data_IF_816890550159
#
_entry.id   IF_816890550159
#
_cell.length_a   1.000
_cell.length_b   1.000
_cell.length_c   1.000
_cell.angle_alpha   90.00
_cell.angle_beta   90.00
_cell.angle_gamma   90.00
#
_symmetry.space_group_name_H-M   'P 1'
#
loop_
_entity.id
_entity.type
_entity.pdbx_description
1 polymer ?
#
# COMPACT_ATOMS: atom_id res chain seq x y z
N UNK A 1 -58.27 -35.04 0.03
CA UNK A 1 -57.88 -33.78 0.32
C UNK A 1 -56.55 -34.01 0.27
N UNK A 2 -55.64 -33.67 -0.26
CA UNK A 2 -54.01 -34.24 -0.41
C UNK A 2 -54.01 -32.74 0.68
N UNK A 3 -52.78 -33.18 1.78
CA UNK A 3 -52.27 -32.49 2.46
C UNK A 3 -50.94 -31.57 1.83
N UNK A 4 -50.68 -30.55 1.66
CA UNK A 4 -49.57 -29.70 1.11
C UNK A 4 -48.69 -29.78 2.28
N UNK A 5 -47.40 -30.38 2.24
CA UNK A 5 -46.33 -30.17 3.40
C UNK A 5 -45.78 -29.10 2.62
N UNK A 6 -45.07 -28.18 3.56
CA UNK A 6 -44.35 -26.87 3.72
C UNK A 6 -43.40 -26.78 4.08
N UNK A 7 -41.93 -27.57 3.24
CA UNK A 7 -40.99 -27.74 3.31
C UNK A 7 -40.04 -26.51 3.54
N UNK A 8 -40.43 -25.78 4.69
CA UNK A 8 -39.72 -24.92 4.75
C UNK A 8 -37.67 -25.28 4.95
N UNK A 9 -37.22 -25.02 4.06
CA UNK A 9 -35.72 -24.68 3.68
C UNK A 9 -35.29 -23.97 4.54
N UNK A 10 -34.33 -24.50 5.42
CA UNK A 10 -33.88 -23.51 6.95
C UNK A 10 -32.13 -23.54 5.90
N UNK A 11 -32.02 -21.86 5.03
CA UNK A 11 -30.78 -21.44 4.70
C UNK A 11 -30.21 -21.19 5.83
N UNK A 12 -28.82 -22.08 5.81
CA UNK A 12 -27.54 -21.45 7.18
C UNK A 12 -27.32 -20.09 6.58
N UNK A 13 -27.03 -19.51 7.49
CA UNK A 13 -26.08 -18.48 6.87
C UNK A 13 -24.78 -18.83 6.67
N UNK A 14 -24.76 -18.01 5.42
CA UNK A 14 -23.64 -18.25 4.24
C UNK A 14 -22.60 -17.21 4.81
N UNK A 15 -21.73 -17.76 6.39
CA UNK A 15 -20.79 -17.19 6.89
C UNK A 15 -19.21 -16.83 5.82
N UNK A 16 -19.11 -15.69 5.42
CA UNK A 16 -17.64 -15.99 4.92
C UNK A 16 -16.31 -16.48 5.50
N UNK A 17 -15.41 -17.00 5.04
CA UNK A 17 -14.71 -18.02 5.08
C UNK A 17 -14.04 -17.00 5.67
N UNK A 18 -12.89 -17.98 6.99
CA UNK A 18 -12.37 -16.90 8.18
C UNK A 18 -11.09 -16.28 7.58
N UNK A 19 -10.56 -16.60 6.47
CA UNK A 19 -9.62 -16.31 5.84
C UNK A 19 -10.19 -15.16 5.18
N UNK A 20 -11.27 -15.14 4.39
CA UNK A 20 -12.30 -13.73 3.41
C UNK A 20 -12.50 -12.74 4.60
N UNK A 21 -12.69 -12.80 6.11
CA UNK A 21 -13.03 -12.70 6.72
C UNK A 21 -11.83 -11.60 7.29
N UNK A 22 -10.94 -11.97 7.69
CA UNK A 22 -9.82 -11.31 8.49
C UNK A 22 -9.58 -10.49 6.85
N UNK A 23 -9.09 -10.34 5.67
CA UNK A 23 -8.83 -9.81 4.53
C UNK A 23 -9.71 -8.40 4.30
N UNK A 24 -11.07 -8.74 4.97
CA UNK A 24 -11.89 -7.86 4.93
C UNK A 24 -11.81 -6.49 6.08
N UNK A 25 -11.07 -7.62 7.32
CA UNK A 25 -10.80 -6.43 8.38
C UNK A 25 -9.56 -5.62 8.47
N UNK A 26 -8.57 -6.26 7.57
CA UNK A 26 -7.41 -5.32 7.23
C UNK A 26 -7.46 -4.05 6.25
N UNK A 27 -8.45 -4.72 4.96
CA UNK A 27 -8.54 -3.48 4.63
C UNK A 27 -9.69 -2.59 5.22
N UNK A 28 -10.59 -2.78 5.70
CA UNK A 28 -11.36 -1.65 6.82
C UNK A 28 -10.24 -0.74 7.78
N UNK A 29 -9.52 -1.60 8.22
CA UNK A 29 -8.18 -0.33 9.24
C UNK A 29 -7.67 0.14 8.00
N UNK A 30 -7.19 -0.36 7.03
CA UNK A 30 -6.11 0.55 6.28
C UNK A 30 -7.45 1.60 5.71
N UNK A 31 -8.32 1.10 5.79
CA UNK A 31 -9.88 2.58 5.08
C UNK A 31 -9.85 3.33 5.81
N UNK A 32 -9.91 2.95 7.15
CA UNK A 32 -10.01 3.94 8.50
C UNK A 32 -8.73 4.92 8.69
N UNK A 33 -7.55 3.71 8.67
CA UNK A 33 -6.25 4.68 8.86
C UNK A 33 -6.45 6.35 7.44
N UNK A 34 -6.53 5.47 6.13
CA UNK A 34 -6.49 6.54 5.16
C UNK A 34 -7.42 7.88 5.78
N UNK A 35 -8.73 7.84 6.15
CA UNK A 35 -9.68 8.97 6.51
C UNK A 35 -8.97 9.37 7.51
N UNK A 36 -8.24 8.70 8.73
CA UNK A 36 -7.61 9.63 9.93
C UNK A 36 -6.02 9.69 9.89
N UNK A 37 -6.06 9.52 8.39
CA UNK A 37 -4.33 9.59 8.07
C UNK A 37 -3.52 11.12 8.44
N UNK A 38 -2.48 11.52 8.98
CA UNK A 38 -1.87 12.74 8.98
C UNK A 38 -0.60 12.62 8.51
N UNK A 39 0.38 13.41 8.25
CA UNK A 39 1.57 14.00 7.18
C UNK A 39 2.81 13.42 8.17
N UNK A 40 2.70 12.58 9.28
CA UNK A 40 3.49 12.18 10.60
C UNK A 40 4.23 11.14 9.98
N UNK A 41 5.10 11.18 10.75
CA UNK A 41 6.36 9.94 10.25
C UNK A 41 5.57 8.50 10.87
N UNK A 42 5.18 8.68 11.99
CA UNK A 42 4.19 7.64 12.92
C UNK A 42 3.05 7.23 12.13
N UNK A 43 2.08 7.89 11.32
CA UNK A 43 0.96 7.50 10.58
C UNK A 43 1.60 6.75 9.27
N UNK A 44 2.35 7.23 8.58
CA UNK A 44 3.06 6.63 7.46
C UNK A 44 3.36 5.22 7.91
N UNK A 45 4.30 5.31 8.83
CA UNK A 45 4.29 3.76 9.13
C UNK A 45 3.20 2.99 9.90
N UNK A 46 2.56 3.72 10.32
CA UNK A 46 1.26 2.89 10.69
C UNK A 46 0.77 2.18 9.47
N UNK A 47 0.49 3.23 8.63
CA UNK A 47 -0.26 2.80 7.28
C UNK A 47 0.97 1.46 6.62
N UNK A 48 1.85 1.63 6.09
CA UNK A 48 3.06 0.55 5.23
C UNK A 48 2.66 -0.90 6.95
N UNK A 49 2.64 -0.80 7.58
CA UNK A 49 2.27 -1.97 8.60
C UNK A 49 0.98 -2.66 8.42
N UNK A 50 -0.12 -1.53 8.09
CA UNK A 50 -1.21 -2.12 8.01
C UNK A 50 -1.33 -2.62 6.25
N UNK A 51 -0.31 -2.38 5.40
CA UNK A 51 -0.63 -2.92 4.34
C UNK A 51 0.28 -4.61 4.58
N UNK A 52 1.49 -4.38 5.32
CA UNK A 52 2.07 -6.08 5.39
C UNK A 52 0.94 -6.61 6.30
N UNK A 53 0.67 -5.82 7.01
CA UNK A 53 -0.26 -7.40 7.47
C UNK A 53 -1.63 -7.69 6.86
N UNK A 54 -2.13 -6.90 5.53
CA UNK A 54 -2.92 -7.22 4.09
C UNK A 54 -2.44 -8.21 3.47
N UNK A 55 -0.83 -7.97 3.18
CA UNK A 55 -0.31 -8.81 1.89
C UNK A 55 0.03 -10.39 3.02
N UNK A 56 0.03 -10.22 4.33
CA UNK A 56 0.04 -11.62 5.17
C UNK A 56 -1.36 -12.70 4.37
N UNK A 57 -2.58 -11.51 5.13
CA UNK A 57 -3.85 -12.39 4.71
C UNK A 57 -3.97 -12.67 3.50
N UNK A 58 -3.09 -12.13 2.36
CA UNK A 58 -3.28 -12.27 0.88
C UNK A 58 -2.66 -13.67 0.57
N UNK A 59 -1.06 -13.47 1.16
CA UNK A 59 -0.54 -14.93 1.17
C UNK A 59 -1.16 -16.10 1.77
N UNK A 60 -1.63 -15.82 2.87
CA UNK A 60 -2.61 -16.94 3.72
C UNK A 60 -3.80 -17.62 3.03
N UNK A 61 -4.28 -16.80 1.77
CA UNK A 61 -5.30 -16.99 1.03
C UNK A 61 -4.84 -17.64 -0.51
N UNK A 62 -3.90 -17.05 -0.92
CA UNK A 62 -3.33 -17.50 -2.07
C UNK A 62 -2.74 -18.96 -1.76
N UNK A 63 -1.89 -19.35 -0.73
CA UNK A 63 -1.74 -20.86 -0.01
C UNK A 63 -2.52 -21.85 0.18
N UNK A 64 -3.47 -21.38 0.70
CA UNK A 64 -4.93 -22.18 0.72
C UNK A 64 -5.79 -22.35 -0.66
N UNK A 65 -5.83 -21.27 -1.40
CA UNK A 65 -6.69 -21.82 -2.71
C UNK A 65 -5.67 -22.55 -3.86
N UNK A 66 -4.46 -22.51 -4.05
CA UNK A 66 -3.25 -22.94 -4.62
C UNK A 66 -3.43 -24.42 -4.44
N UNK A 67 -4.05 -25.34 -3.11
CA UNK A 67 -4.22 -26.75 -3.10
C UNK A 67 -5.50 -26.92 -3.34
N UNK A 68 -6.81 -25.86 -4.09
CA UNK A 68 -7.77 -26.07 -4.67
C UNK A 68 -7.97 -25.70 -5.96
N UNK A 69 -7.21 -25.44 -6.84
CA UNK A 69 -6.78 -25.79 -8.25
C UNK A 69 -7.58 -24.87 -9.10
N UNK A 70 -7.28 -23.94 -10.11
CA UNK A 70 -7.56 -23.59 -11.83
C UNK A 70 -8.50 -22.15 -11.72
N UNK A 71 -8.38 -21.11 -11.19
CA UNK A 71 -9.02 -20.00 -11.67
C UNK A 71 -9.06 -19.20 -12.87
N UNK A 72 -9.85 -19.01 -13.61
CA UNK A 72 -9.57 -18.25 -15.18
C UNK A 72 -8.45 -17.40 -14.67
N UNK A 73 -7.42 -17.57 -15.31
CA UNK A 73 -6.12 -16.40 -14.87
C UNK A 73 -6.36 -15.21 -15.29
N UNK A 74 -7.03 -14.95 -16.38
CA UNK A 74 -6.07 -13.61 -17.12
C UNK A 74 -6.51 -12.17 -16.62
N UNK A 75 -7.53 -11.81 -16.22
CA UNK A 75 -8.26 -11.16 -15.65
C UNK A 75 -7.90 -10.07 -14.28
N UNK A 76 -7.74 -11.41 -13.60
CA UNK A 76 -6.79 -11.45 -12.76
C UNK A 76 -5.63 -11.10 -12.16
N UNK A 77 -4.48 -12.08 -12.90
CA UNK A 77 -3.03 -11.62 -13.15
C UNK A 77 -2.73 -10.21 -13.41
N UNK A 78 -3.64 -9.52 -14.33
CA UNK A 78 -3.65 -8.08 -14.82
C UNK A 78 -3.59 -7.01 -13.38
N UNK A 79 -4.85 -7.39 -12.76
CA UNK A 79 -4.88 -6.79 -11.32
C UNK A 79 -4.17 -6.96 -10.11
N UNK A 80 -3.40 -8.39 -9.95
CA UNK A 80 -2.52 -8.53 -9.30
C UNK A 80 -0.82 -7.90 -9.60
N UNK A 81 -0.85 -8.02 -10.73
CA UNK A 81 0.30 -7.17 -12.01
C UNK A 81 0.27 -5.57 -11.25
N UNK A 82 -0.65 -4.93 -11.38
CA UNK A 82 -1.25 -3.60 -11.43
C UNK A 82 -0.52 -3.35 -10.36
N UNK A 83 -1.20 -4.24 -8.95
CA UNK A 83 -1.12 -3.97 -7.72
C UNK A 83 0.25 -4.07 -7.24
N UNK A 84 1.31 -5.20 -7.37
CA UNK A 84 2.25 -4.97 -7.34
C UNK A 84 3.63 -4.28 -7.95
N UNK A 85 3.19 -3.52 -8.93
CA UNK A 85 4.19 -2.45 -9.73
C UNK A 85 3.48 -0.97 -8.84
N UNK A 86 2.29 -1.01 -8.68
CA UNK A 86 2.34 -0.21 -7.53
C UNK A 86 2.93 -0.10 -6.01
N UNK A 87 2.90 -1.61 -5.47
CA UNK A 87 3.61 -1.70 -4.44
C UNK A 87 5.29 -1.25 -4.63
N UNK A 88 5.66 -2.03 -5.10
CA UNK A 88 6.90 -1.76 -6.13
C UNK A 88 8.00 -0.27 -6.36
N UNK A 89 6.86 0.65 -6.47
CA UNK A 89 6.88 1.88 -6.31
C UNK A 89 7.03 3.11 -5.59
N UNK A 90 6.23 2.20 -4.32
CA UNK A 90 6.22 2.71 -3.31
C UNK A 90 7.45 2.80 -2.90
N UNK A 91 7.63 1.19 -2.61
CA UNK A 91 9.35 1.06 -2.15
C UNK A 91 9.95 1.66 -2.62
N UNK A 92 10.83 1.72 -4.18
CA UNK A 92 11.37 2.73 -4.47
C UNK A 92 11.57 4.56 -4.31
N UNK A 93 10.25 4.78 -3.86
CA UNK A 93 10.03 6.05 -3.39
C UNK A 93 10.71 6.14 -1.55
N UNK A 94 10.16 4.93 -0.91
CA UNK A 94 10.62 5.10 0.76
C UNK A 94 12.53 4.71 0.31
N UNK A 95 12.70 4.00 -0.70
CA UNK A 95 14.12 3.78 -0.80
C UNK A 95 15.04 4.95 -1.02
N UNK A 96 14.64 5.77 -2.27
CA UNK A 96 15.26 7.39 -2.49
C UNK A 96 14.80 8.22 -1.06
N UNK A 97 13.45 8.01 -0.57
CA UNK A 97 13.49 8.87 0.72
C UNK A 97 14.56 8.57 1.72
N UNK A 98 14.92 7.04 2.07
CA UNK A 98 16.02 7.18 3.36
C UNK A 98 17.35 7.11 2.79
N UNK A 99 17.89 7.69 1.49
CA UNK A 99 18.91 7.65 0.53
C UNK A 99 18.98 9.20 0.97
N UNK A 100 17.71 9.63 0.73
CA UNK A 100 18.33 11.13 0.85
C UNK A 100 18.42 11.56 2.18
N UNK A 101 17.54 11.07 3.29
CA UNK A 101 17.89 11.09 4.63
C UNK A 101 19.44 10.67 5.11
N UNK A 102 20.12 9.89 4.57
CA UNK A 102 21.20 9.92 4.84
C UNK A 102 22.26 10.83 4.53
N UNK A 103 22.05 11.16 3.33
CA UNK A 103 22.72 12.46 2.76
C UNK A 103 22.85 13.53 3.64
N UNK A 104 21.37 14.33 4.13
CA UNK A 104 20.87 15.26 4.93
C UNK A 104 21.77 14.51 6.42
N UNK A 105 21.96 13.70 6.94
CA UNK A 105 22.57 13.23 8.16
C UNK A 105 24.17 13.41 7.66
N UNK A 106 24.75 13.08 6.83
CA UNK A 106 25.92 13.43 6.72
C UNK A 106 26.37 14.50 6.10
N UNK A 107 26.03 15.57 5.99
CA UNK A 107 26.06 17.02 5.81
C UNK A 107 26.10 17.19 6.71
N UNK A 108 24.59 17.55 7.74
CA UNK A 108 24.99 17.83 9.01
C UNK A 108 25.93 17.37 9.95
N UNK A 109 26.29 16.23 9.74
CA UNK A 109 27.41 15.98 10.65
C UNK A 109 28.86 16.42 9.91
N UNK A 110 28.64 16.68 8.66
CA UNK A 110 30.04 17.92 8.32
C UNK A 110 30.52 19.05 8.71
N UNK A 111 29.16 19.78 8.09
CA UNK A 111 28.79 20.82 9.03
C UNK A 111 29.14 20.89 10.67
N UNK A 112 28.37 20.75 11.31
CA UNK A 112 28.98 20.19 12.98
C UNK A 112 30.47 19.99 12.76
N UNK A 113 30.94 19.61 12.30
CA UNK A 113 32.50 18.76 12.61
C UNK A 113 33.43 20.04 11.95
N UNK A 114 33.39 21.12 11.25
CA UNK A 114 33.74 21.85 10.83
C UNK A 114 33.55 22.62 11.59
N UNK A 115 32.39 23.52 12.10
CA UNK A 115 32.34 23.88 13.23
C UNK A 115 33.00 23.83 14.80
N UNK A 116 33.26 22.27 15.06
CA UNK A 116 33.95 22.20 16.36
C UNK A 116 35.34 22.20 16.25
N UNK A 117 35.93 22.02 15.13
CA UNK A 117 37.06 22.06 14.35
C UNK A 117 37.98 23.45 14.66
N UNK A 118 36.90 24.77 15.18
CA UNK A 118 37.65 25.71 15.03
C UNK A 118 38.74 26.36 13.48
N UNK A 119 38.41 25.05 12.57
CA UNK A 119 39.24 25.80 11.37
C UNK A 119 38.78 27.26 10.73
N UNK A 120 39.70 27.66 9.90
CA UNK A 120 39.76 29.21 9.67
C UNK A 120 38.50 29.68 8.99
N UNK A 121 38.16 30.71 8.90
CA UNK A 121 36.49 31.21 8.95
C UNK A 121 36.57 31.02 7.71
N UNK A 122 36.97 30.85 6.34
CA UNK A 122 36.99 30.11 5.01
C UNK A 122 36.75 28.88 4.98
N UNK A 123 37.09 27.56 5.94
CA UNK A 123 37.00 26.60 5.85
C UNK A 123 35.25 26.49 6.54
N UNK A 124 34.81 27.04 7.21
CA UNK A 124 33.54 26.52 7.54
C UNK A 124 32.22 27.47 6.15
N UNK A 125 32.82 28.48 5.94
CA UNK A 125 31.99 29.17 4.71
C UNK A 125 31.72 28.34 3.82
N UNK A 126 32.62 27.44 3.06
CA UNK A 126 33.04 26.51 2.52
C UNK A 126 31.94 25.59 2.71
N UNK A 127 32.06 24.95 4.08
CA UNK A 127 30.97 23.89 4.32
C UNK A 127 29.82 24.46 4.52
N UNK A 128 29.43 25.69 4.48
CA UNK A 128 27.94 26.65 4.98
C UNK A 128 27.45 26.63 3.31
N UNK A 129 28.44 26.92 2.29
CA UNK A 129 28.26 26.94 1.13
C UNK A 129 27.70 25.50 0.75
N UNK A 130 28.03 24.19 0.70
CA UNK A 130 27.91 23.12 0.40
C UNK A 130 26.36 22.60 1.11
N UNK A 131 26.70 22.92 1.81
CA UNK A 131 25.39 22.28 2.89
C UNK A 131 23.85 23.16 2.20
N UNK A 132 24.23 24.72 1.89
CA UNK A 132 22.93 25.22 1.59
C UNK A 132 22.82 24.63 -0.04
N UNK A 133 23.83 24.31 -0.95
CA UNK A 133 23.43 23.91 -2.17
C UNK A 133 23.10 22.41 -2.09
N UNK A 134 23.54 21.36 -0.97
CA UNK A 134 22.77 20.25 -1.15
C UNK A 134 21.03 20.70 -0.46
N UNK A 135 21.20 21.28 0.10
CA UNK A 135 19.27 22.06 0.86
C UNK A 135 18.23 22.33 -0.68
N UNK A 136 19.32 23.02 -1.36
CA UNK A 136 18.67 23.86 -2.43
C UNK A 136 18.10 22.24 -3.57
N UNK A 137 19.55 21.51 -3.51
CA UNK A 137 18.83 20.07 -4.43
C UNK A 137 17.96 19.27 -3.55
N UNK A 138 17.75 18.62 -2.04
CA UNK A 138 16.58 18.00 -1.36
C UNK A 138 15.59 18.76 -1.75
N UNK A 139 15.29 20.09 -1.80
CA UNK A 139 14.21 20.43 -2.01
C UNK A 139 13.58 20.35 -3.40
N UNK A 140 14.06 20.17 -4.33
CA UNK A 140 14.19 19.66 -5.51
C UNK A 140 13.71 18.20 -5.71
N UNK A 141 14.64 17.51 -5.33
CA UNK A 141 14.35 15.72 -4.81
C UNK A 141 13.23 15.93 -4.24
N UNK A 142 12.67 16.50 -3.01
CA UNK A 142 11.51 15.89 -2.28
C UNK A 142 10.28 16.51 -3.09
N UNK A 143 10.22 17.45 -3.82
CA UNK A 143 9.22 17.86 -4.88
C UNK A 143 8.89 17.08 -5.76
N UNK A 144 10.00 16.70 -6.27
CA UNK A 144 9.64 15.07 -7.54
C UNK A 144 8.97 14.18 -7.15
N UNK A 145 9.66 13.63 -5.78
CA UNK A 145 9.15 12.36 -5.20
C UNK A 145 7.58 12.58 -4.60
N UNK A 146 7.19 13.57 -4.35
CA UNK A 146 5.67 14.41 -3.78
C UNK A 146 4.69 13.93 -5.42
N UNK A 147 5.65 14.80 -6.45
CA UNK A 147 4.91 14.58 -7.90
C UNK A 147 4.68 13.19 -8.08
N UNK A 148 5.65 12.07 -8.18
CA UNK A 148 5.55 10.69 -8.22
C UNK A 148 4.50 9.99 -7.45
N UNK A 149 4.07 10.43 -6.20
CA UNK A 149 3.30 10.22 -5.43
C UNK A 149 1.99 10.22 -5.73
N UNK A 150 1.88 11.75 -6.46
CA UNK A 150 0.60 11.96 -6.97
C UNK A 150 0.54 11.27 -8.17
N UNK A 151 0.96 11.22 -9.09
CA UNK A 151 0.72 10.55 -10.53
C UNK A 151 0.37 8.79 -10.00
N UNK A 152 0.33 8.44 -8.89
CA UNK A 152 0.25 7.18 -8.70
C UNK A 152 -0.75 6.93 -7.85
N UNK A 153 -1.55 8.26 -7.42
CA UNK A 153 -2.83 7.95 -6.96
C UNK A 153 -4.04 8.29 -8.24
N UNK A 154 -3.50 9.22 -9.02
CA UNK A 154 -4.23 8.98 -10.41
C UNK A 154 -4.38 8.25 -11.34
N UNK A 155 -3.86 7.33 -11.20
CA UNK A 155 -3.69 5.94 -12.03
C UNK A 155 -4.62 5.08 -11.15
N UNK A 156 -4.85 4.70 -10.13
CA UNK A 156 -5.46 3.99 -9.29
C UNK A 156 -7.09 4.13 -9.21
N UNK A 157 -7.57 5.65 -9.58
CA UNK A 157 -8.70 5.71 -9.48
C UNK A 157 -9.49 5.03 -11.06
N UNK A 158 -9.33 4.82 -11.85
CA UNK A 158 -10.05 3.70 -13.26
C UNK A 158 -10.28 2.71 -12.99
N UNK A 159 -10.64 2.11 -11.71
CA UNK A 159 -10.93 0.41 -11.73
C UNK A 159 -12.29 0.27 -10.86
N UNK A 160 -13.36 0.32 -11.87
CA UNK A 160 -14.84 -0.24 -10.92
C UNK A 160 -14.54 -1.56 -10.92
N UNK A 161 -13.98 -1.57 -9.70
CA UNK A 161 -14.13 -3.07 -9.42
C UNK A 161 -14.94 -3.40 -7.69
N UNK A 162 -16.01 -2.68 -7.86
CA UNK A 162 -17.10 -2.85 -6.68
C UNK A 162 -18.25 -2.28 -7.51
N UNK A 163 -18.89 -2.56 -7.69
CA UNK A 163 -20.42 -2.79 -8.13
C UNK A 163 -20.47 -4.16 -9.56
N UNK A 164 -20.56 -5.38 -8.54
CA UNK A 164 -21.12 -6.05 -9.10
C UNK A 164 -22.19 -6.83 -8.03
N UNK A 165 -23.15 -6.69 -8.06
CA UNK A 165 -24.32 -6.71 -7.47
C UNK A 165 -24.18 -8.39 -8.02
N UNK A 166 -24.56 -9.29 -6.74
CA UNK A 166 -24.65 -10.88 -6.69
C UNK A 166 -26.05 -10.92 -7.77
N UNK A 167 -26.18 -11.07 -8.52
CA UNK A 167 -27.56 -11.59 -9.53
C UNK A 167 -27.25 -12.53 -10.38
N UNK A 168 -26.67 -14.16 -9.75
CA UNK A 168 -26.36 -14.49 -10.98
C UNK A 168 -27.17 -15.74 -10.69
N UNK A 169 -27.85 -15.59 -11.67
CA UNK A 169 -28.44 -16.94 -12.82
C UNK A 169 -28.08 -18.45 -12.17
N UNK A 170 -29.46 -18.87 -11.41
CA UNK A 170 -29.25 -20.68 -11.35
C UNK A 170 -29.54 -21.05 -12.79
N UNK A 171 -28.75 -21.52 -14.06
CA UNK A 171 -29.47 -22.66 -14.85
C UNK A 171 -29.34 -23.48 -14.13
N UNK A 172 -30.33 -24.41 -14.79
CA UNK A 172 -31.33 -25.88 -14.56
C UNK A 172 -29.83 -27.09 -14.48
N UNK A 173 -30.38 -28.23 -14.00
CA UNK A 173 -30.34 -29.25 -14.90
C UNK A 173 -31.27 -29.96 -15.01
N UNK A 174 -32.10 -30.82 -16.07
CA UNK A 174 -32.93 -31.48 -16.74
C UNK A 174 -33.53 -32.52 -15.85
N UNK A 175 -34.92 -33.44 -16.00
CA UNK A 175 -35.14 -34.30 -16.06
C UNK A 175 -36.77 -34.35 -15.94
#
# INVERSE_FOLDING_TARGET
MASIYHVRSISLPSGSHPTTLRIEEELNKLRNWLATSTSTSGSITRGLSGLEELYICLDDLLNLTSTQQVVPYHQQEKSVEELLDGSVRILDICGITRDNLLQVREHVQALQSALRRRKGDSSIESKVAEYTLFRKKMKKNAKKLITALKQMENKSGASPLLDQDHHRLCRDPSA
#
